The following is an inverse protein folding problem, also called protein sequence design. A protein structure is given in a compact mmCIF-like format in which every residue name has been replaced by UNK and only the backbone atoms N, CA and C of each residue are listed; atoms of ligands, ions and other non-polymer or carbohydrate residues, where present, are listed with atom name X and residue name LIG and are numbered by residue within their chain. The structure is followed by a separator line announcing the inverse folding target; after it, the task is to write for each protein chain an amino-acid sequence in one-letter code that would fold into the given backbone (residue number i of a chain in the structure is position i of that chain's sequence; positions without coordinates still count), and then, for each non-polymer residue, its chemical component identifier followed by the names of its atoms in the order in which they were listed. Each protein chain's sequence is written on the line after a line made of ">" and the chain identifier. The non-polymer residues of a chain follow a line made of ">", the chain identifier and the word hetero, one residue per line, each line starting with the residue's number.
data_IF_316676166499
#
_entry.id   IF_316676166499
#
_cell.length_a   1.000
_cell.length_b   1.000
_cell.length_c   1.000
_cell.angle_alpha   90.00
_cell.angle_beta   90.00
_cell.angle_gamma   90.00
#
_symmetry.space_group_name_H-M   'P 1'
#
loop_
_entity.id
_entity.type
_entity.pdbx_description
1 polymer ?
#
# COMPACT_ATOMS: atom_id res chain seq x y z
N UNK A 1 -1.30 -25.09 5.97
CA UNK A 1 0.09 -23.56 6.72
C UNK A 1 1.39 -24.10 7.01
N UNK A 2 1.46 -25.67 7.07
CA UNK A 2 2.50 -26.02 8.06
C UNK A 2 3.59 -26.27 6.57
N UNK A 3 3.15 -26.63 5.61
CA UNK A 3 3.84 -27.26 4.40
C UNK A 3 4.87 -25.76 4.13
N UNK A 4 4.87 -24.54 4.15
CA UNK A 4 5.49 -23.44 4.00
C UNK A 4 6.47 -23.55 5.14
N UNK A 5 6.36 -23.66 6.01
CA UNK A 5 7.33 -24.10 7.32
C UNK A 5 8.03 -25.03 7.32
N UNK A 6 7.69 -26.14 7.21
CA UNK A 6 8.57 -27.41 6.67
C UNK A 6 9.42 -27.19 5.41
N UNK A 7 8.81 -26.70 4.27
CA UNK A 7 9.80 -26.80 3.00
C UNK A 7 10.31 -25.58 2.52
N UNK A 8 9.34 -24.19 3.10
CA UNK A 8 10.27 -22.94 2.92
C UNK A 8 11.62 -22.37 3.05
N UNK A 9 11.64 -21.10 2.54
CA UNK A 9 13.60 -21.21 2.24
C UNK A 9 13.08 -19.48 2.24
N UNK A 10 14.16 -19.26 3.72
CA UNK A 10 13.90 -17.62 4.08
C UNK A 10 15.58 -17.04 2.42
N UNK A 11 14.59 -16.19 1.93
CA UNK A 11 15.23 -15.83 1.17
C UNK A 11 15.81 -13.85 1.06
N UNK A 12 17.32 -13.45 0.82
CA UNK A 12 17.53 -12.62 1.26
C UNK A 12 16.95 -11.39 -0.12
N UNK A 13 16.46 -10.34 -0.19
CA UNK A 13 16.08 -10.09 -1.39
C UNK A 13 17.69 -9.40 -2.57
N UNK A 14 17.35 -9.44 -3.85
CA UNK A 14 18.48 -8.96 -4.97
C UNK A 14 18.51 -7.66 -4.56
N UNK A 15 19.21 -6.43 -4.99
CA UNK A 15 19.53 -5.21 -5.49
C UNK A 15 18.34 -4.68 -6.31
N UNK A 16 17.76 -3.92 -6.22
CA UNK A 16 16.56 -3.52 -6.84
C UNK A 16 15.26 -4.47 -6.49
N UNK A 17 15.34 -5.54 -5.44
CA UNK A 17 13.96 -6.24 -5.08
C UNK A 17 13.22 -5.48 -3.96
N UNK A 18 13.47 -4.41 -3.76
CA UNK A 18 12.76 -3.94 -2.40
C UNK A 18 11.60 -3.96 -1.87
N UNK A 19 10.81 -4.94 -2.36
CA UNK A 19 9.46 -5.41 -2.19
C UNK A 19 9.44 -7.25 -2.37
N UNK A 20 8.14 -7.51 -1.67
CA UNK A 20 8.06 -8.78 -1.77
C UNK A 20 6.85 -8.97 -1.86
N UNK A 21 6.37 -10.14 -3.11
CA UNK A 21 5.12 -10.28 -3.13
C UNK A 21 4.67 -11.80 -2.39
N UNK A 22 3.16 -11.92 -1.99
CA UNK A 22 2.29 -13.17 -1.36
C UNK A 22 1.49 -13.29 -2.50
N UNK A 23 1.25 -14.80 -3.40
CA UNK A 23 0.37 -15.23 -3.72
C UNK A 23 0.10 -16.01 -3.26
N UNK A 24 -1.67 -16.13 -2.64
CA UNK A 24 -2.32 -17.27 -2.26
C UNK A 24 -3.73 -17.07 -3.41
N UNK A 25 -3.05 -18.64 -3.59
CA UNK A 25 -3.98 -19.38 -4.31
C UNK A 25 -4.85 -20.41 -4.09
N UNK A 26 -6.33 -20.09 -3.84
CA UNK A 26 -7.38 -21.42 -3.63
C UNK A 26 -7.87 -22.68 -4.55
N UNK A 27 -8.07 -23.39 -4.35
CA UNK A 27 -8.09 -24.59 -5.06
C UNK A 27 -8.91 -25.83 -4.36
N UNK A 28 -9.98 -25.59 -4.51
CA UNK A 28 -11.32 -26.41 -3.63
C UNK A 28 -10.76 -25.70 -1.77
N UNK A 29 -10.95 -27.27 -1.31
CA UNK A 29 -10.00 -26.90 -0.08
C UNK A 29 -8.88 -26.46 0.11
N UNK A 30 -8.35 -26.60 -0.67
CA UNK A 30 -6.40 -26.30 -0.71
C UNK A 30 -6.44 -25.01 -1.08
N UNK A 31 -5.20 -24.31 -0.13
CA UNK A 31 -4.52 -23.13 -0.67
C UNK A 31 -3.20 -23.04 -0.38
N UNK A 32 -2.48 -22.82 -1.48
CA UNK A 32 -0.97 -22.75 -1.78
C UNK A 32 -0.52 -21.09 -1.91
N UNK A 33 0.27 -21.04 -0.90
CA UNK A 33 1.18 -19.57 -0.78
C UNK A 33 2.49 -20.10 -1.45
N UNK A 34 2.47 -18.78 -2.31
CA UNK A 34 3.72 -18.37 -2.54
C UNK A 34 4.30 -16.93 -2.23
N UNK A 35 5.53 -16.72 -1.96
CA UNK A 35 6.03 -15.58 -1.45
C UNK A 35 7.37 -15.41 -1.93
N UNK A 36 8.05 -14.10 -2.65
CA UNK A 36 8.99 -14.21 -3.33
C UNK A 36 9.23 -12.54 -3.33
N UNK A 37 10.94 -12.42 -3.36
CA UNK A 37 11.12 -11.38 -3.44
C UNK A 37 10.75 -10.43 -5.64
N UNK A 38 10.34 -9.29 -5.11
CA UNK A 38 10.09 -8.42 -6.37
C UNK A 38 10.97 -7.25 -6.55
N UNK A 39 10.76 -6.33 -7.71
CA UNK A 39 11.25 -4.78 -7.66
C UNK A 39 9.59 -4.48 -7.04
N UNK A 40 9.58 -3.35 -6.33
CA UNK A 40 8.59 -2.39 -6.12
C UNK A 40 7.28 -2.10 -7.04
N UNK A 41 8.08 -1.95 -8.52
CA UNK A 41 7.08 -1.19 -8.96
C UNK A 41 6.10 -2.54 -9.71
N UNK A 42 6.76 -3.84 -10.45
CA UNK A 42 6.55 -4.96 -10.71
C UNK A 42 5.42 -5.50 -9.91
N UNK A 43 5.71 -5.51 -8.38
CA UNK A 43 5.17 -5.94 -7.45
C UNK A 43 3.82 -5.69 -7.22
N UNK A 44 3.58 -4.24 -7.09
CA UNK A 44 2.18 -3.31 -7.22
C UNK A 44 1.34 -3.24 -8.44
N UNK A 45 1.96 -3.48 -9.67
CA UNK A 45 1.33 -3.68 -10.57
C UNK A 45 0.57 -4.87 -10.48
N UNK A 46 1.30 -6.16 -10.41
CA UNK A 46 0.68 -7.37 -10.21
C UNK A 46 -0.44 -7.26 -9.43
N UNK A 47 -0.40 -6.53 -8.22
CA UNK A 47 -1.24 -6.31 -7.24
C UNK A 47 -2.43 -6.07 -7.50
N UNK A 48 -2.24 -4.28 -8.25
CA UNK A 48 -3.12 -3.73 -8.81
C UNK A 48 -4.48 -4.63 -9.81
N UNK A 49 -3.86 -5.71 -10.69
CA UNK A 49 -4.20 -6.46 -11.89
C UNK A 49 -5.39 -7.46 -11.10
N UNK A 50 -5.43 -7.36 -9.65
CA UNK A 50 -6.32 -8.07 -9.09
C UNK A 50 -7.68 -7.39 -8.83
N UNK A 51 -7.43 -5.56 -8.72
CA UNK A 51 -8.43 -5.15 -7.57
C UNK A 51 -8.97 -5.01 -9.30
N UNK A 52 -8.93 -5.21 -10.83
CA UNK A 52 -9.59 -4.51 -11.68
C UNK A 52 -10.86 -5.74 -11.54
N UNK A 53 -12.05 -5.54 -11.88
CA UNK A 53 -13.07 -6.40 -11.79
C UNK A 53 -12.54 -7.00 -13.45
N UNK A 54 -13.14 -8.38 -13.57
CA UNK A 54 -12.70 -8.65 -14.77
C UNK A 54 -13.79 -8.25 -15.79
N UNK A 55 -13.44 -8.39 -17.08
CA UNK A 55 -14.74 -7.33 -17.90
C UNK A 55 -16.36 -8.26 -17.35
N UNK A 56 -16.18 -8.99 -16.47
CA UNK A 56 -17.46 -9.86 -16.20
C UNK A 56 -17.79 -9.25 -14.95
N UNK A 57 -17.06 -8.51 -14.08
CA UNK A 57 -17.23 -7.92 -12.85
C UNK A 57 -17.05 -9.30 -11.92
N UNK A 58 -16.17 -10.25 -11.98
CA UNK A 58 -15.44 -11.10 -11.09
C UNK A 58 -13.93 -10.48 -10.45
N UNK A 59 -13.73 -10.01 -8.87
CA UNK A 59 -12.45 -10.08 -8.86
C UNK A 59 -11.71 -11.29 -8.73
N UNK A 60 -9.86 -11.04 -9.46
CA UNK A 60 -9.26 -12.59 -9.04
C UNK A 60 -9.13 -12.72 -7.94
N UNK A 61 -8.82 -12.27 -6.95
CA UNK A 61 -8.90 -12.43 -5.41
C UNK A 61 -10.50 -12.16 -4.70
N UNK A 62 -11.11 -13.23 -4.81
CA UNK A 62 -12.67 -13.11 -3.98
C UNK A 62 -12.24 -14.49 -3.21
N UNK A 63 -11.93 -13.79 -1.90
CA UNK A 63 -11.90 -14.22 -0.54
C UNK A 63 -12.56 -15.90 -0.03
N UNK A 64 -14.10 -15.76 -0.93
CA UNK A 64 -15.21 -16.72 -0.68
C UNK A 64 -15.10 -17.50 -2.30
N UNK A 65 -14.52 -17.39 -2.92
CA UNK A 65 -14.19 -18.23 -4.11
C UNK A 65 -13.14 -19.44 -4.32
N UNK A 66 -14.20 -20.46 -4.59
CA UNK A 66 -12.68 -21.98 -4.52
C UNK A 66 -12.12 -21.82 -5.78
N UNK A 67 -11.62 -21.22 -6.40
CA UNK A 67 -10.78 -20.95 -8.02
C UNK A 67 -10.29 -19.21 -7.46
N UNK A 68 -10.05 -18.44 -6.30
CA UNK A 68 -9.73 -17.47 -6.34
C UNK A 68 -8.13 -17.40 -6.36
N UNK A 69 -7.42 -15.92 -7.26
CA UNK A 69 -5.79 -15.93 -6.35
C UNK A 69 -6.10 -14.24 -6.12
N UNK A 70 -5.14 -14.29 -5.05
CA UNK A 70 -4.77 -13.26 -4.19
C UNK A 70 -3.25 -13.02 -4.65
N UNK A 71 -3.08 -12.01 -4.66
CA UNK A 71 -1.63 -11.18 -5.17
C UNK A 71 -1.36 -10.01 -4.30
N UNK A 72 -0.46 -9.74 -3.33
CA UNK A 72 -0.09 -8.46 -2.51
C UNK A 72 1.18 -8.56 -2.34
N UNK A 73 1.29 -7.44 -2.45
CA UNK A 73 2.49 -6.89 -2.29
C UNK A 73 2.84 -6.02 -0.96
N UNK A 74 4.06 -6.03 -0.26
CA UNK A 74 4.25 -6.00 1.04
C UNK A 74 5.71 -5.32 0.73
N UNK A 75 6.23 -4.04 1.77
CA UNK A 75 7.35 -3.39 1.79
C UNK A 75 8.32 -4.26 2.76
N UNK A 76 9.84 -3.74 2.47
CA UNK A 76 10.38 -5.14 3.20
C UNK A 76 10.28 -6.42 3.23
N UNK A 77 10.06 -6.59 5.01
CA UNK A 77 10.03 -8.05 5.46
C UNK A 77 8.61 -8.68 6.16
N UNK A 78 7.93 -7.65 5.59
CA UNK A 78 6.48 -7.86 5.70
C UNK A 78 5.20 -8.52 5.17
N UNK A 79 6.05 -9.28 4.06
CA UNK A 79 5.34 -10.80 3.43
C UNK A 79 6.06 -12.01 4.36
N UNK A 80 6.48 -11.49 4.96
CA UNK A 80 6.87 -12.87 5.93
C UNK A 80 5.94 -13.29 7.38
N UNK A 81 4.72 -11.96 7.55
CA UNK A 81 3.87 -12.35 8.16
C UNK A 81 2.39 -13.26 7.52
N UNK A 82 1.66 -13.64 8.53
CA UNK A 82 0.57 -14.43 8.13
C UNK A 82 -0.01 -14.03 7.01
N UNK A 83 -0.79 -14.82 5.92
CA UNK A 83 -1.18 -14.54 4.75
C UNK A 83 -2.43 -13.92 4.70
N UNK A 84 -2.69 -13.51 5.67
CA UNK A 84 -3.91 -12.54 6.15
C UNK A 84 -3.68 -11.34 5.85
N UNK A 85 -3.01 -11.04 5.44
CA UNK A 85 -1.88 -9.80 4.60
C UNK A 85 -3.24 -9.55 3.30
N UNK A 86 -3.33 -10.38 2.30
CA UNK A 86 -3.84 -10.75 1.29
C UNK A 86 -5.53 -10.05 1.14
N UNK A 87 -5.97 -9.96 2.77
CA UNK A 87 -7.11 -9.84 2.85
C UNK A 87 -7.69 -8.29 2.73
N UNK A 88 -8.24 -7.69 1.43
CA UNK A 88 -9.19 -5.97 1.73
C UNK A 88 -7.42 -5.10 1.18
N UNK A 89 -6.65 -5.38 0.15
CA UNK A 89 -5.79 -4.60 0.22
C UNK A 89 -6.54 -3.80 -0.76
N UNK A 90 -6.49 -2.18 -0.25
CA UNK A 90 -6.73 -0.97 -0.82
C UNK A 90 -5.17 -0.81 -1.10
N UNK A 91 -4.31 -0.91 -2.38
CA UNK A 91 -3.17 -0.49 -2.54
C UNK A 91 -3.15 0.82 -3.17
N UNK A 92 -4.08 1.51 -3.70
CA UNK A 92 -4.07 3.00 -3.32
C UNK A 92 -4.68 3.52 -2.20
N UNK A 93 -4.10 4.80 -1.53
CA UNK A 93 -4.66 5.53 -0.92
C UNK A 93 -5.94 5.88 -1.29
N UNK A 94 -6.64 6.63 -0.04
CA UNK A 94 -7.45 7.79 -0.29
C UNK A 94 -6.82 8.78 -1.06
N UNK A 95 -7.90 9.92 -2.03
CA UNK A 95 -7.50 11.26 -2.18
C UNK A 95 -6.91 11.99 -0.97
N UNK A 96 -5.69 12.32 -1.48
CA UNK A 96 -5.09 13.73 0.15
C UNK A 96 -6.15 13.99 0.66
N UNK A 97 -5.96 14.40 1.90
CA UNK A 97 -7.00 14.93 3.26
C UNK A 97 -6.94 16.43 2.65
N UNK A 98 -8.52 16.79 2.28
CA UNK A 98 -8.14 18.45 2.18
C UNK A 98 -8.37 19.38 3.64
N UNK A 99 -7.54 20.42 3.44
CA UNK A 99 -6.75 21.38 4.35
C UNK A 99 -7.44 22.46 4.25
N UNK A 100 -7.78 23.43 5.06
CA UNK A 100 -8.64 24.09 5.01
C UNK A 100 -7.55 25.35 4.27
N UNK A 101 -7.53 26.84 3.91
CA UNK A 101 -6.48 27.05 3.54
C UNK A 101 -5.08 26.73 2.82
N UNK A 102 -5.38 25.56 2.40
CA UNK A 102 -3.98 25.14 1.25
C UNK A 102 -4.34 24.70 -0.03
N UNK A 103 -3.23 24.45 -0.72
CA UNK A 103 -3.37 23.44 -1.81
C UNK A 103 -2.23 22.44 -1.92
N UNK A 104 -3.35 21.08 -1.89
CA UNK A 104 -1.79 20.27 -2.10
C UNK A 104 -1.74 19.48 -3.41
N UNK A 105 0.09 18.71 -3.34
CA UNK A 105 -0.03 18.54 -4.35
C UNK A 105 0.85 17.42 -4.50
N UNK A 106 0.70 16.16 -5.25
CA UNK A 106 1.15 14.73 -4.73
C UNK A 106 1.46 14.32 -6.25
N UNK A 107 2.97 14.19 -6.16
CA UNK A 107 3.53 13.44 -7.16
C UNK A 107 3.16 12.34 -8.21
N UNK A 108 2.36 11.40 -7.44
CA UNK A 108 1.91 9.93 -8.14
C UNK A 108 0.49 10.23 -7.95
N UNK A 109 -0.34 11.54 -7.46
CA UNK A 109 -2.30 11.01 -6.72
C UNK A 109 -2.21 10.28 -5.65
N UNK A 110 -2.83 9.51 -5.73
CA UNK A 110 -3.28 8.62 -4.46
C UNK A 110 -2.53 7.30 -4.66
N UNK A 111 -1.68 7.00 -5.12
CA UNK A 111 -0.91 5.67 -5.49
C UNK A 111 0.75 5.55 -4.58
N UNK A 112 1.06 4.21 -4.15
CA UNK A 112 1.90 4.47 -3.38
C UNK A 112 3.04 4.83 -3.69
N UNK A 113 4.09 5.43 -2.47
CA UNK A 113 5.23 6.50 -2.79
C UNK A 113 4.85 7.75 -3.55
N UNK A 114 3.56 8.18 -3.99
CA UNK A 114 2.90 9.50 -3.96
C UNK A 114 3.17 9.84 -2.69
N UNK A 115 3.74 11.12 -3.10
CA UNK A 115 4.50 12.01 -1.86
C UNK A 115 3.30 13.67 -2.42
N UNK A 116 2.54 13.85 -1.32
CA UNK A 116 1.32 14.90 -1.10
C UNK A 116 1.98 15.68 -0.06
N UNK A 117 2.14 17.28 -0.68
CA UNK A 117 2.77 18.16 -0.31
C UNK A 117 1.78 19.24 -0.03
N UNK A 118 1.33 19.74 1.25
CA UNK A 118 0.59 20.96 1.63
C UNK A 118 1.26 22.38 1.59
N UNK A 119 0.87 23.22 1.10
CA UNK A 119 1.16 24.50 0.58
C UNK A 119 -0.04 25.38 1.29
N UNK A 120 0.38 25.85 2.31
CA UNK A 120 -0.72 26.89 3.24
C UNK A 120 -0.83 28.16 2.43
N UNK A 121 -2.00 29.16 2.36
CA UNK A 121 -1.98 30.64 1.92
C UNK A 121 -0.88 31.18 2.36
N UNK A 122 -0.57 32.60 2.35
CA UNK A 122 0.03 33.43 2.71
C UNK A 122 -0.43 33.46 3.90
N UNK A 123 0.92 33.44 5.01
CA UNK A 123 0.96 33.94 6.17
C UNK A 123 0.69 33.22 7.14
N UNK A 124 -0.06 31.74 6.46
CA UNK A 124 0.04 30.52 7.62
C UNK A 124 0.67 29.04 6.92
N UNK A 125 1.41 28.46 7.88
CA UNK A 125 2.20 27.28 7.66
C UNK A 125 1.90 25.87 8.45
N UNK A 126 2.21 24.94 7.74
CA UNK A 126 2.03 23.61 7.95
C UNK A 126 1.85 23.58 9.52
N UNK A 127 1.22 22.73 10.13
CA UNK A 127 1.02 22.62 11.82
C UNK A 127 0.37 21.17 11.88
N UNK A 128 1.28 20.03 12.39
CA UNK A 128 2.62 20.14 12.86
C UNK A 128 2.95 20.08 11.23
N UNK A 129 4.76 20.94 11.45
CA UNK A 129 5.54 21.01 10.34
C UNK A 129 5.96 19.68 9.64
N UNK A 130 6.40 19.01 10.41
CA UNK A 130 6.46 16.90 9.83
C UNK A 130 5.49 16.62 9.02
N UNK A 131 4.75 16.99 9.40
CA UNK A 131 3.34 16.51 8.38
C UNK A 131 3.02 17.62 7.01
N UNK A 132 4.15 18.64 6.85
CA UNK A 132 3.92 19.03 5.63
C UNK A 132 3.79 18.09 4.35
N UNK A 133 4.07 16.97 3.94
CA UNK A 133 4.26 15.95 3.29
C UNK A 133 4.01 14.55 3.77
N UNK A 134 2.73 14.11 3.27
CA UNK A 134 2.37 12.66 3.31
C UNK A 134 2.93 11.62 2.35
N UNK A 135 3.44 10.29 2.28
CA UNK A 135 3.67 9.33 1.87
C UNK A 135 2.46 8.39 1.46
N UNK A 136 2.07 8.16 0.53
CA UNK A 136 0.89 7.32 0.43
C UNK A 136 1.89 5.93 0.37
N UNK A 137 1.68 4.85 1.72
CA UNK A 137 2.09 3.63 1.97
C UNK A 137 1.18 2.22 0.90
N UNK A 138 2.15 1.53 0.45
CA UNK A 138 1.59 0.23 0.14
C UNK A 138 0.57 -0.53 0.30
N UNK A 139 0.22 -0.36 1.78
CA UNK A 139 -0.82 -0.70 2.09
C UNK A 139 -2.85 0.26 1.86
N UNK A 140 -2.23 1.00 1.38
CA UNK A 140 -2.87 1.86 0.91
C UNK A 140 -3.20 3.41 2.09
N UNK A 141 -2.61 3.21 3.16
CA UNK A 141 -2.31 4.37 4.15
C UNK A 141 -1.59 5.46 3.82
N UNK A 142 -1.98 6.84 4.78
CA UNK A 142 -0.87 7.95 4.53
C UNK A 142 0.11 7.41 5.57
N UNK A 143 1.18 7.81 5.45
CA UNK A 143 2.51 7.68 6.86
C UNK A 143 2.19 8.29 7.78
N UNK A 144 1.36 9.66 7.85
CA UNK A 144 1.25 10.80 8.58
C UNK A 144 -0.02 11.09 8.34
N UNK A 145 -0.96 11.68 10.04
CA UNK A 145 -1.91 12.57 9.94
C UNK A 145 -1.90 13.76 9.16
N UNK A 146 -2.97 14.13 8.33
CA UNK A 146 -3.23 15.52 7.82
C UNK A 146 -2.52 16.71 8.23
N UNK A 147 -1.86 17.80 8.13
CA UNK A 147 -2.16 19.00 9.14
C UNK A 147 -2.57 19.69 8.93
N UNK A 148 -2.99 20.69 9.45
CA UNK A 148 -3.43 21.88 10.04
C UNK A 148 -2.72 23.29 9.06
N UNK A 149 -3.13 24.67 8.56
CA UNK A 149 -2.82 25.71 8.45
C UNK A 149 -3.03 26.23 9.62
N UNK A 150 -1.54 26.84 9.93
CA UNK A 150 -1.52 27.55 11.36
C UNK A 150 -1.12 29.10 11.32
N UNK A 151 -1.33 30.08 11.99
CA UNK A 151 -0.90 31.08 11.85
C UNK A 151 0.35 31.20 12.91
N UNK A 152 1.71 31.24 13.28
CA UNK A 152 2.05 31.16 14.55
C UNK A 152 1.67 32.98 14.95
N UNK A 153 1.21 32.80 16.96
CA UNK A 153 1.21 33.88 16.95
C UNK A 153 2.80 33.93 17.84
N UNK A 154 2.93 34.74 18.09
CA UNK A 154 4.30 35.09 19.18
C UNK A 154 3.23 35.61 20.04
N UNK A 155 3.33 34.74 21.12
CA UNK A 155 3.44 35.35 22.35
C UNK A 155 4.32 36.44 22.97
N UNK A 156 4.37 37.50 22.82
CA UNK A 156 5.79 38.27 23.46
C UNK A 156 5.21 38.40 24.80
#
# INVERSE_FOLDING_TARGET
>A
MFDCLLNGEIRTCRQGQDSCETIERRCGPKTIIMKGCKQTQACLTDARAQVRLSQTGERQCNLNGYNSVCTCCCEDNWCNINSETCRGMQFDCLLAPTVDNSRVICSKGKSPGSTCRYQCGSGYWPHPFENQALTCLIDGTWDRPKPCCARYVHHT
#
